data_IF_412836595561
#
_entry.id   IF_412836595561
#
_cell.length_a   1.000
_cell.length_b   1.000
_cell.length_c   1.000
_cell.angle_alpha   90.00
_cell.angle_beta   90.00
_cell.angle_gamma   90.00
#
_symmetry.space_group_name_H-M   'P 1'
#
loop_
_entity.id
_entity.type
_entity.pdbx_description
1 polymer ?
#
# COMPACT_ATOMS: atom_id res chain seq x y z
N UNK A 1 -30.35 42.37 -5.60
CA UNK A 1 -29.10 41.03 -5.57
C UNK A 1 -29.51 39.99 -5.12
N UNK A 2 -29.67 39.12 -6.36
CA UNK A 2 -30.04 37.66 -6.18
C UNK A 2 -28.54 36.87 -6.02
N UNK A 3 -28.17 36.21 -4.82
CA UNK A 3 -27.62 35.29 -4.42
C UNK A 3 -27.31 34.48 -5.67
N UNK A 4 -26.34 34.32 -6.65
CA UNK A 4 -26.11 33.30 -7.18
C UNK A 4 -25.25 32.04 -6.38
N UNK A 5 -26.02 31.10 -6.53
CA UNK A 5 -26.21 29.61 -5.68
C UNK A 5 -25.04 28.93 -7.50
N UNK A 6 -23.57 29.32 -6.87
CA UNK A 6 -23.04 27.72 -7.49
C UNK A 6 -22.90 26.55 -7.66
N UNK A 7 -23.37 25.99 -8.63
CA UNK A 7 -23.73 24.54 -8.54
C UNK A 7 -22.53 23.69 -8.16
N UNK A 8 -22.54 23.47 -6.93
CA UNK A 8 -21.23 22.28 -6.67
C UNK A 8 -20.83 21.26 -7.65
N UNK A 9 -20.28 20.61 -7.58
CA UNK A 9 -19.85 19.31 -8.78
C UNK A 9 -20.29 18.15 -7.68
N UNK A 10 -21.29 17.98 -8.25
CA UNK A 10 -21.72 16.40 -7.17
C UNK A 10 -21.30 15.32 -8.05
N UNK A 11 -19.63 15.22 -8.62
CA UNK A 11 -18.56 13.99 -8.26
C UNK A 11 -18.85 13.42 -7.25
N UNK A 12 -19.99 12.39 -7.16
CA UNK A 12 -19.64 11.22 -6.18
C UNK A 12 -18.67 10.46 -6.12
N UNK A 13 -17.21 10.91 -5.58
CA UNK A 13 -16.32 10.25 -5.47
C UNK A 13 -16.92 8.78 -5.10
N UNK A 14 -16.06 7.85 -5.87
CA UNK A 14 -16.01 6.74 -5.11
C UNK A 14 -15.41 6.51 -3.61
N UNK A 15 -16.13 5.77 -2.97
CA UNK A 15 -15.30 5.55 -1.45
C UNK A 15 -14.17 4.82 -1.39
N UNK A 16 -13.23 5.30 -0.73
CA UNK A 16 -11.25 5.14 -0.78
C UNK A 16 -11.60 4.44 0.36
N UNK A 17 -10.62 3.28 -0.06
CA UNK A 17 -9.98 2.30 1.54
C UNK A 17 -8.84 2.19 0.98
N UNK A 18 -7.52 2.31 2.11
CA UNK A 18 -6.55 1.79 2.39
C UNK A 18 -6.20 0.40 2.96
N UNK A 19 -5.49 -0.26 2.74
CA UNK A 19 -4.65 -1.07 3.46
C UNK A 19 -3.16 -1.36 3.33
N UNK A 20 -2.68 -1.57 4.87
CA UNK A 20 -1.14 -1.73 4.74
C UNK A 20 -0.85 -3.50 5.86
N UNK A 21 -0.06 -3.91 6.04
CA UNK A 21 0.59 -4.71 6.80
C UNK A 21 2.13 -4.73 7.21
N UNK A 22 2.33 -5.14 8.17
CA UNK A 22 3.63 -5.50 8.92
C UNK A 22 3.91 -6.72 8.94
N UNK A 23 5.31 -7.08 8.94
CA UNK A 23 5.74 -8.22 9.35
C UNK A 23 6.07 -8.27 10.66
N UNK A 24 6.71 -9.62 11.04
CA UNK A 24 7.05 -10.33 11.89
C UNK A 24 8.79 -10.70 11.86
N UNK A 25 8.86 -10.96 10.59
CA UNK A 25 10.31 -11.49 10.77
C UNK A 25 11.53 -10.32 10.75
N UNK A 26 12.53 -10.45 11.54
CA UNK A 26 13.75 -9.59 11.83
C UNK A 26 14.63 -9.65 11.07
N UNK A 27 15.36 -9.54 10.18
CA UNK A 27 16.31 -9.42 9.62
C UNK A 27 17.15 -8.19 9.62
N UNK A 28 18.21 -8.13 8.78
CA UNK A 28 19.66 -6.87 8.60
C UNK A 28 19.55 -6.87 7.16
N UNK A 29 19.01 -6.09 6.49
CA UNK A 29 19.75 -5.81 4.86
C UNK A 29 20.85 -5.32 4.46
N UNK A 30 21.49 -5.65 3.75
CA UNK A 30 23.03 -5.22 3.03
C UNK A 30 22.56 -4.21 2.48
N UNK A 31 23.28 -3.26 1.99
CA UNK A 31 24.24 -2.41 1.21
C UNK A 31 23.42 -2.35 0.01
N UNK A 32 21.54 -2.10 -0.87
CA UNK A 32 21.08 -3.03 -2.22
C UNK A 32 20.32 -4.24 -1.75
N UNK A 33 20.44 -4.84 -0.77
CA UNK A 33 20.04 -6.73 -0.44
C UNK A 33 18.73 -6.51 -1.21
N UNK A 34 18.54 -7.22 -1.93
CA UNK A 34 16.93 -7.68 -2.02
C UNK A 34 16.31 -8.29 -1.00
N UNK A 35 15.46 -8.17 -0.11
CA UNK A 35 14.50 -8.11 1.14
C UNK A 35 14.34 -9.73 0.68
N UNK A 36 13.50 -10.10 -0.48
CA UNK A 36 13.08 -11.35 -0.96
C UNK A 36 13.98 -12.54 -0.55
N UNK A 37 15.15 -12.31 -0.43
CA UNK A 37 15.90 -13.30 -0.14
C UNK A 37 15.55 -13.50 1.54
N UNK A 38 14.80 -13.29 1.93
CA UNK A 38 14.35 -13.68 3.52
C UNK A 38 13.01 -13.94 3.23
N UNK A 39 12.62 -14.15 2.23
CA UNK A 39 11.05 -14.57 2.20
C UNK A 39 11.11 -16.19 2.27
N UNK A 40 9.81 -16.52 2.44
CA UNK A 40 8.42 -16.04 2.32
C UNK A 40 7.93 -15.58 4.16
N UNK A 41 7.76 -14.48 3.98
CA UNK A 41 7.48 -13.15 5.10
C UNK A 41 5.92 -13.72 5.73
N UNK A 42 6.44 -13.73 7.29
CA UNK A 42 5.27 -13.63 8.33
C UNK A 42 4.69 -12.30 8.71
N UNK A 43 3.41 -12.51 8.73
CA UNK A 43 2.60 -11.16 8.69
C UNK A 43 2.19 -11.05 10.41
N UNK A 44 2.63 -10.00 10.84
CA UNK A 44 2.14 -9.78 12.38
C UNK A 44 0.78 -9.04 12.50
N UNK A 45 0.41 -7.64 11.92
CA UNK A 45 -0.85 -7.45 11.77
C UNK A 45 -0.73 -6.59 9.68
N UNK A 46 -2.13 -6.23 9.94
CA UNK A 46 -2.90 -5.81 8.94
C UNK A 46 -3.76 -4.44 9.35
N UNK A 47 -3.86 -3.31 8.75
CA UNK A 47 -5.21 -2.27 8.69
C UNK A 47 -5.61 -2.18 7.49
N UNK A 48 -6.59 -1.75 8.00
CA UNK A 48 -7.69 -0.78 6.51
C UNK A 48 -8.15 -0.34 7.24
N UNK A 49 -8.75 1.27 6.41
CA UNK A 49 -9.22 2.24 6.73
C UNK A 49 -9.91 2.61 5.66
N UNK A 50 -11.25 2.78 5.93
CA UNK A 50 -12.62 3.47 4.67
C UNK A 50 -11.70 5.12 5.03
N UNK A 51 -11.92 6.09 4.03
CA UNK A 51 -12.36 7.48 4.89
C UNK A 51 -13.49 7.74 5.16
N UNK A 52 -13.39 8.66 6.26
CA UNK A 52 -14.51 9.10 6.67
C UNK A 52 -15.47 7.90 7.58
N UNK A 53 -14.94 6.53 7.75
CA UNK A 53 -15.16 5.26 7.70
C UNK A 53 -15.03 4.44 8.46
N UNK A 54 -15.02 3.21 8.28
CA UNK A 54 -14.80 1.84 9.32
C UNK A 54 -13.23 1.97 9.23
N UNK A 55 -12.70 1.80 10.58
CA UNK A 55 -10.91 1.66 10.84
C UNK A 55 -11.12 0.05 11.29
N UNK A 56 -10.24 -0.78 10.44
CA UNK A 56 -10.24 -2.14 11.21
C UNK A 56 -8.55 -2.52 10.85
N UNK A 57 -7.84 -3.32 12.63
CA UNK A 57 -7.10 -3.82 12.73
C UNK A 57 -7.07 -5.05 13.05
N UNK A 58 -6.42 -5.60 11.77
CA UNK A 58 -6.32 -7.42 11.34
C UNK A 58 -4.89 -7.71 12.18
N UNK A 59 -5.09 -8.49 13.43
CA UNK A 59 -4.54 -9.33 13.91
C UNK A 59 -5.22 -10.46 14.36
N UNK A 60 -4.33 -12.18 14.99
CA UNK A 60 -4.57 -13.09 15.82
C UNK A 60 -3.88 -12.98 17.00
N UNK A 61 -5.17 -14.07 17.45
CA UNK A 61 -4.79 -13.84 19.30
C UNK A 61 -4.04 -15.31 19.52
N UNK A 62 -3.07 -14.98 20.47
CA UNK A 62 -2.67 -16.97 21.13
C UNK A 62 -3.60 -17.57 21.95
N UNK A 63 -3.31 -18.33 22.29
CA UNK A 63 -4.08 -18.98 23.12
C UNK A 63 -4.73 -18.54 24.98
N UNK A 64 -4.07 -17.61 25.07
CA UNK A 64 -4.19 -16.23 26.33
C UNK A 64 -4.74 -15.48 26.01
N UNK A 65 -4.89 -14.89 24.59
CA UNK A 65 -5.82 -14.13 24.49
C UNK A 65 -5.01 -12.59 23.88
N UNK A 66 -3.93 -13.18 24.07
CA UNK A 66 -2.83 -11.59 23.83
C UNK A 66 -2.39 -11.85 22.03
N UNK A 67 -1.78 -10.46 21.81
CA UNK A 67 -2.06 -10.63 20.07
C UNK A 67 -0.85 -11.88 19.65
N UNK A 68 -0.71 -12.22 18.96
CA UNK A 68 -0.21 -13.48 18.02
C UNK A 68 0.86 -13.24 17.52
N UNK A 69 2.32 -13.65 17.77
CA UNK A 69 3.36 -13.24 17.12
C UNK A 69 3.07 -13.00 15.16
N UNK A 70 2.09 -14.00 14.73
CA UNK A 70 1.10 -13.93 13.21
C UNK A 70 -0.09 -13.91 13.46
N UNK A 71 -0.03 -13.62 11.98
CA UNK A 71 -1.75 -14.04 11.25
C UNK A 71 -1.62 -15.26 10.88
N UNK A 72 -3.05 -15.48 11.53
CA UNK A 72 -3.45 -17.17 11.09
C UNK A 72 -4.12 -16.83 9.90
N UNK A 73 -3.84 -18.46 9.14
CA UNK A 73 -4.11 -17.97 7.99
C UNK A 73 -5.85 -18.08 7.58
N UNK A 74 -6.91 -18.27 8.44
CA UNK A 74 -8.17 -17.74 9.00
C UNK A 74 -7.87 -16.20 8.47
N UNK A 75 -7.25 -15.73 9.58
CA UNK A 75 -7.35 -13.74 9.48
C UNK A 75 -6.77 -13.86 8.45
N UNK A 76 -6.09 -14.05 7.74
CA UNK A 76 -5.31 -13.39 6.57
C UNK A 76 -6.20 -13.79 5.22
N UNK A 77 -6.80 -14.73 5.17
CA UNK A 77 -8.16 -14.80 4.20
C UNK A 77 -9.16 -14.15 4.46
N UNK A 78 -9.85 -13.45 5.74
CA UNK A 78 -11.11 -12.44 6.71
C UNK A 78 -10.37 -11.46 5.36
N UNK A 79 -8.77 -10.93 5.59
CA UNK A 79 -8.92 -9.55 5.22
C UNK A 79 -9.11 -9.55 3.95
N UNK A 80 -8.78 -10.90 3.21
CA UNK A 80 -8.77 -11.00 1.85
C UNK A 80 -10.21 -10.74 1.30
N UNK A 81 -11.17 -11.45 1.85
CA UNK A 81 -12.57 -11.37 1.55
C UNK A 81 -12.80 -10.23 2.06
N UNK A 82 -12.85 -9.39 2.93
CA UNK A 82 -12.94 -7.82 3.42
C UNK A 82 -12.86 -7.02 1.69
N UNK A 83 -11.39 -7.00 1.59
CA UNK A 83 -10.75 -6.43 0.01
C UNK A 83 -11.50 -6.60 -1.09
N UNK A 84 -11.92 -7.87 -1.47
CA UNK A 84 -12.73 -8.47 -2.35
C UNK A 84 -13.84 -7.43 -1.97
N UNK A 85 -14.82 -7.80 -1.08
CA UNK A 85 -15.84 -6.87 -1.24
C UNK A 85 -16.42 -6.13 -0.91
N UNK A 86 -15.07 -5.11 -0.72
CA UNK A 86 -15.02 -3.54 -0.98
C UNK A 86 -14.97 -3.55 -2.12
N UNK A 87 -14.04 -4.12 -3.04
CA UNK A 87 -14.21 -3.62 -4.64
C UNK A 87 -15.38 -4.49 -5.50
N UNK A 88 -16.22 -5.09 -4.52
CA UNK A 88 -17.40 -5.52 -5.42
C UNK A 88 -18.38 -4.52 -4.69
N UNK A 89 -18.07 -3.96 -3.60
CA UNK A 89 -19.30 -2.74 -3.33
C UNK A 89 -18.64 -0.99 -4.73
N UNK A 90 -17.88 -1.32 -5.48
CA UNK A 90 -16.59 -0.42 -5.74
C UNK A 90 -16.21 0.54 -5.62
N UNK A 91 -15.27 0.39 -4.14
CA UNK A 91 -14.82 1.04 -3.05
C UNK A 91 -13.49 1.08 -3.94
N UNK A 92 -13.10 2.06 -4.20
CA UNK A 92 -11.39 2.14 -4.65
C UNK A 92 -10.27 1.84 -3.57
N UNK A 93 -9.74 0.21 -3.81
CA UNK A 93 -8.76 -0.63 -2.87
C UNK A 93 -7.64 0.33 -3.20
N UNK A 94 -7.18 1.04 -1.94
CA UNK A 94 -5.31 1.36 -2.64
C UNK A 94 -4.52 0.70 -1.55
N UNK A 95 -3.31 0.46 -1.81
CA UNK A 95 -2.21 0.38 -0.90
C UNK A 95 -1.16 1.23 -1.50
N UNK A 96 0.04 1.54 -0.73
CA UNK A 96 1.30 1.98 -1.00
C UNK A 96 2.55 0.75 -0.99
N UNK A 97 2.80 0.49 -2.64
CA UNK A 97 3.34 -0.90 -2.83
C UNK A 97 2.77 -2.06 -2.09
N UNK A 98 1.52 -1.84 -2.38
CA UNK A 98 0.41 -3.44 -1.85
C UNK A 98 0.18 -4.25 -3.51
N UNK A 99 0.60 -4.11 -4.43
CA UNK A 99 0.86 -5.03 -5.63
C UNK A 99 2.36 -5.63 -5.51
N UNK A 100 3.46 -5.13 -5.04
CA UNK A 100 4.70 -5.32 -4.85
C UNK A 100 4.57 -6.32 -3.70
N UNK A 101 4.26 -5.88 -2.47
CA UNK A 101 4.38 -6.29 -1.14
C UNK A 101 3.09 -7.15 -0.43
N UNK A 102 2.31 -6.27 -0.08
CA UNK A 102 0.92 -6.59 0.93
C UNK A 102 0.42 -7.63 0.25
N UNK A 103 -0.29 -7.62 -0.86
CA UNK A 103 -1.49 -8.33 -0.91
C UNK A 103 -0.60 -9.83 -1.44
N UNK A 104 0.79 -10.11 -2.14
CA UNK A 104 1.62 -11.22 -1.76
C UNK A 104 1.93 -11.67 -0.94
N UNK A 105 2.14 -11.24 0.66
CA UNK A 105 2.34 -11.65 1.40
C UNK A 105 1.10 -12.38 2.00
N UNK A 106 0.03 -11.32 2.36
CA UNK A 106 -1.49 -11.94 2.22
C UNK A 106 -2.04 -13.23 1.99
N UNK A 107 -1.88 -13.15 0.49
CA UNK A 107 -2.30 -14.19 -0.58
C UNK A 107 -1.32 -15.49 0.01
N UNK A 108 0.07 -15.23 0.14
CA UNK A 108 0.63 -16.52 0.65
C UNK A 108 0.27 -17.10 2.19
N UNK A 109 -0.05 -15.84 2.83
CA UNK A 109 -0.16 -16.43 4.79
C UNK A 109 -1.79 -17.03 4.29
N UNK A 110 -2.57 -16.59 3.61
CA UNK A 110 -3.83 -17.26 3.68
C UNK A 110 -3.95 -18.41 2.59
N UNK A 111 -2.73 -18.77 2.06
CA UNK A 111 -2.53 -20.04 0.79
C UNK A 111 -4.00 -19.65 -0.18
N UNK A 112 -4.19 -18.33 -0.77
CA UNK A 112 -5.17 -17.26 -1.50
C UNK A 112 -4.77 -16.73 -2.57
N UNK A 113 -3.46 -17.10 -2.59
CA UNK A 113 -3.17 -16.28 -4.04
C UNK A 113 -3.45 -15.94 -5.55
N UNK A 114 -4.42 -17.01 -5.75
CA UNK A 114 -5.39 -16.70 -6.93
C UNK A 114 -6.17 -15.77 -6.11
N UNK A 115 -6.88 -15.66 -5.30
CA UNK A 115 -7.83 -14.57 -4.62
C UNK A 115 -6.95 -12.97 -4.36
N UNK A 116 -5.89 -13.52 -4.30
CA UNK A 116 -5.25 -12.02 -3.57
C UNK A 116 -4.59 -11.44 -4.97
N UNK A 117 -4.15 -11.89 -6.11
CA UNK A 117 -3.98 -11.69 -7.61
C UNK A 117 -5.26 -10.52 -8.38
N UNK A 118 -6.10 -11.36 -8.02
CA UNK A 118 -7.48 -10.74 -8.48
C UNK A 118 -7.95 -9.58 -7.81
N UNK A 119 -7.35 -9.36 -6.48
CA UNK A 119 -7.78 -8.00 -5.73
C UNK A 119 -6.87 -7.13 -6.22
N UNK A 120 -5.85 -7.74 -6.61
CA UNK A 120 -4.26 -6.59 -7.03
C UNK A 120 -4.60 -6.03 -7.89
N UNK A 121 -4.86 -7.01 -9.23
CA UNK A 121 -4.90 -6.47 -10.71
C UNK A 121 -6.28 -5.05 -10.49
N UNK A 122 -7.58 -5.45 -9.74
CA UNK A 122 -8.47 -4.08 -9.85
C UNK A 122 -7.76 -3.11 -8.22
N UNK A 123 -6.78 -3.16 -7.89
CA UNK A 123 -6.60 -2.46 -6.53
C UNK A 123 -5.87 -1.60 -7.84
N UNK A 124 -5.27 -0.02 -6.60
CA UNK A 124 -4.67 1.02 -7.09
C UNK A 124 -3.62 1.09 -6.44
N UNK A 125 -2.38 0.85 -7.28
CA UNK A 125 -1.03 0.92 -6.10
C UNK A 125 -0.65 2.61 -6.71
N UNK A 126 -0.49 3.65 -6.00
CA UNK A 126 -0.38 5.07 -6.67
C UNK A 126 1.58 5.10 -6.90
N UNK A 127 2.17 4.22 -5.98
CA UNK A 127 3.54 4.23 -6.01
C UNK A 127 4.36 3.05 -7.27
N UNK A 128 3.07 2.30 -7.55
CA UNK A 128 3.35 1.21 -8.47
C UNK A 128 3.02 2.56 -10.00
N UNK A 129 2.32 2.86 -10.17
CA UNK A 129 1.62 4.40 -10.93
C UNK A 129 2.60 4.73 -11.23
N UNK A 130 3.89 5.75 -10.15
CA UNK A 130 4.81 6.55 -9.87
C UNK A 130 6.00 5.91 -10.61
N UNK A 131 6.66 4.36 -10.04
CA UNK A 131 7.37 3.81 -10.74
C UNK A 131 7.30 4.03 -11.88
N UNK A 132 6.16 3.45 -12.84
CA UNK A 132 5.57 3.43 -13.80
C UNK A 132 6.08 4.25 -14.30
N UNK A 133 5.87 5.93 -13.96
CA UNK A 133 6.21 7.14 -14.52
C UNK A 133 7.37 8.06 -14.16
N UNK A 134 8.18 7.29 -13.70
CA UNK A 134 9.84 8.10 -13.00
C UNK A 134 10.79 6.91 -12.87
N UNK A 135 10.24 5.30 -13.44
CA UNK A 135 11.49 4.76 -13.41
C UNK A 135 12.05 4.10 -12.04
N UNK A 136 12.10 4.56 -10.82
CA UNK A 136 12.36 4.13 -9.39
C UNK A 136 10.87 4.54 -8.21
N UNK A 137 11.13 3.67 -7.66
CA UNK A 137 10.31 3.85 -6.52
C UNK A 137 10.04 4.67 -5.33
N UNK A 138 9.31 5.03 -4.73
CA UNK A 138 9.53 6.43 -3.54
C UNK A 138 8.56 6.14 -2.59
N UNK A 139 8.70 6.56 -1.59
CA UNK A 139 8.76 5.91 -0.05
C UNK A 139 7.47 7.17 0.24
N UNK A 140 6.23 6.22 1.36
CA UNK A 140 5.27 6.92 1.21
C UNK A 140 5.39 8.42 1.89
N UNK A 141 6.66 8.37 2.90
CA UNK A 141 6.83 9.92 3.91
C UNK A 141 7.30 10.56 2.81
N UNK A 142 8.09 10.27 1.71
CA UNK A 142 8.58 11.62 0.80
C UNK A 142 7.35 11.75 0.44
N UNK A 143 6.05 11.34 -0.23
CA UNK A 143 5.14 11.82 -0.70
C UNK A 143 4.45 12.22 -0.03
N UNK A 144 3.91 12.27 1.47
CA UNK A 144 3.45 13.43 2.16
C UNK A 144 3.89 14.40 2.50
N UNK A 145 5.23 14.04 2.62
CA UNK A 145 6.21 15.54 3.10
C UNK A 145 5.95 16.61 1.42
N UNK A 146 6.37 15.96 0.15
CA UNK A 146 5.72 16.33 -1.03
C UNK A 146 4.69 17.08 -1.36
N UNK A 147 3.76 16.28 -0.87
CA UNK A 147 2.17 16.93 -0.69
C UNK A 147 1.55 17.38 0.15
N UNK A 148 2.43 18.02 1.28
CA UNK A 148 2.61 19.07 2.17
C UNK A 148 1.17 18.30 3.28
N UNK A 149 1.56 17.10 3.82
CA UNK A 149 0.34 16.33 4.28
C UNK A 149 1.60 16.36 5.59
N UNK A 150 1.04 16.62 6.71
CA UNK A 150 1.61 16.49 8.15
C UNK A 150 1.93 15.00 8.39
N UNK A 151 3.02 14.58 8.98
CA UNK A 151 3.16 13.24 9.12
C UNK A 151 3.71 13.62 10.90
N UNK A 152 2.94 12.62 11.50
CA UNK A 152 3.24 11.89 13.18
C UNK A 152 4.29 11.07 12.95
N UNK A 153 5.65 10.97 13.29
CA UNK A 153 6.55 10.18 13.47
C UNK A 153 5.96 9.00 14.21
N UNK A 154 5.36 8.09 14.25
CA UNK A 154 4.73 7.12 14.80
C UNK A 154 6.22 5.73 15.22
N UNK A 155 6.91 5.18 14.01
CA UNK A 155 8.14 4.71 13.78
C UNK A 155 8.81 4.14 12.89
N UNK A 156 9.87 3.54 12.47
CA UNK A 156 10.55 3.99 11.50
C UNK A 156 9.86 2.19 11.04
N UNK A 157 9.50 1.35 9.76
CA UNK A 157 9.24 0.78 9.75
C UNK A 157 9.93 -1.02 10.03
N UNK A 158 11.51 -0.23 9.69
CA UNK A 158 11.92 -1.36 9.92
C UNK A 158 11.99 -1.89 11.29
N UNK A 159 11.47 -0.78 12.28
CA UNK A 159 11.93 -1.53 13.97
C UNK A 159 10.26 -1.98 14.00
N UNK A 160 8.98 -2.05 13.08
CA UNK A 160 7.83 -2.48 13.32
C UNK A 160 7.82 -4.30 14.05
N UNK A 161 8.85 -5.16 13.16
CA UNK A 161 9.30 -6.17 13.69
C UNK A 161 9.36 -6.66 14.57
N UNK A 162 10.85 -5.48 15.18
CA UNK A 162 11.42 -5.49 16.79
C UNK A 162 10.52 -5.51 17.80
N UNK A 163 9.64 -4.56 17.45
CA UNK A 163 8.71 -3.50 18.31
C UNK A 163 7.49 -4.49 18.83
N UNK A 164 6.96 -5.55 17.58
CA UNK A 164 6.25 -6.23 18.02
C UNK A 164 6.55 -7.67 18.61
N UNK A 165 7.68 -8.07 18.62
CA UNK A 165 8.64 -8.96 19.10
C UNK A 165 8.88 -8.47 20.37
N UNK A 166 8.93 -7.07 20.85
CA UNK A 166 8.98 -6.71 22.30
C UNK A 166 7.63 -6.32 23.04
N UNK A 167 6.49 -6.93 22.17
CA UNK A 167 5.38 -6.78 23.26
C UNK A 167 4.69 -5.41 22.94
N UNK A 168 5.40 -4.34 22.43
CA UNK A 168 4.84 -3.08 21.53
C UNK A 168 3.84 -3.21 21.02
N UNK A 169 2.65 -4.23 20.46
CA UNK A 169 1.95 -4.17 19.50
C UNK A 169 0.74 -3.34 19.29
N UNK A 170 0.50 -2.61 20.42
CA UNK A 170 -0.67 -1.28 20.13
C UNK A 170 -0.18 -0.03 18.98
N UNK A 171 1.35 -0.20 19.31
CA UNK A 171 2.07 0.65 18.90
C UNK A 171 2.66 0.56 17.70
N UNK A 172 2.54 -1.19 16.75
CA UNK A 172 2.68 -1.31 15.57
C UNK A 172 1.34 -1.51 14.87
N UNK A 173 0.13 -1.84 15.95
CA UNK A 173 -1.08 -1.41 15.21
C UNK A 173 -1.59 0.07 14.69
N UNK A 174 -1.14 0.90 16.14
CA UNK A 174 -1.81 2.65 15.42
C UNK A 174 -0.92 3.34 14.59
N UNK A 175 0.85 2.54 14.30
CA UNK A 175 2.11 2.54 12.81
C UNK A 175 1.22 2.13 11.78
N UNK A 176 0.66 0.66 11.56
CA UNK A 176 0.04 0.30 10.64
C UNK A 176 -1.06 0.81 10.28
N UNK A 177 -2.13 1.10 11.29
CA UNK A 177 -3.71 1.66 10.50
C UNK A 177 -2.96 3.40 10.23
N UNK A 178 -1.90 4.22 11.11
CA UNK A 178 -1.64 5.21 10.15
C UNK A 178 -0.88 5.45 9.05
N UNK A 179 -0.59 4.38 8.93
CA UNK A 179 0.15 4.45 7.16
C UNK A 179 -1.00 4.17 5.53
N UNK A 180 -2.20 3.08 6.76
CA UNK A 180 -3.80 3.59 5.61
C UNK A 180 -3.99 4.55 5.56
N UNK A 181 -4.08 5.39 6.84
CA UNK A 181 -4.66 6.88 6.60
C UNK A 181 -3.51 7.76 5.68
N UNK A 182 -2.55 7.90 6.13
CA UNK A 182 -1.87 8.43 5.51
C UNK A 182 -1.84 8.46 3.33
N UNK A 183 -1.99 6.74 2.73
CA UNK A 183 -2.08 6.58 1.71
C UNK A 183 -3.27 7.12 1.57
N UNK A 184 -4.53 7.22 2.18
CA UNK A 184 -6.34 7.70 2.21
C UNK A 184 -5.53 9.40 1.79
N UNK A 185 -4.84 9.70 2.61
CA UNK A 185 -4.60 11.50 2.04
C UNK A 185 -3.96 11.83 1.22
N UNK A 186 -2.71 11.16 0.81
CA UNK A 186 -2.06 11.04 -0.28
C UNK A 186 -2.89 10.92 -1.61
N UNK A 187 -3.41 9.77 -1.40
CA UNK A 187 -4.55 9.37 -2.62
C UNK A 187 -5.33 10.69 -3.10
N UNK A 188 -6.06 11.14 -2.03
CA UNK A 188 -7.14 12.49 -2.60
C UNK A 188 -6.07 13.18 -2.98
N UNK A 189 -5.01 13.68 -2.34
CA UNK A 189 -4.30 14.94 -2.56
C UNK A 189 -3.58 14.81 -4.31
N UNK A 190 -3.40 13.90 -4.74
CA UNK A 190 -2.97 13.09 -5.72
C UNK A 190 -3.90 13.38 -7.06
N UNK A 191 -4.94 12.87 -6.90
CA UNK A 191 -6.01 13.08 -7.67
C UNK A 191 -6.76 14.96 -7.53
N UNK A 192 -6.50 15.53 -6.33
CA UNK A 192 -6.93 17.13 -6.29
C UNK A 192 -5.92 17.80 -7.07
N UNK A 193 -4.79 17.28 -6.89
CA UNK A 193 -3.51 18.34 -7.99
C UNK A 193 -3.20 17.67 -8.96
N UNK A 194 -4.11 16.13 -9.63
CA UNK A 194 -3.45 15.64 -10.60
C UNK A 194 -2.18 15.90 -10.73
N UNK A 195 -1.37 15.12 -10.06
CA UNK A 195 0.19 14.84 -10.15
C UNK A 195 0.43 14.51 -8.49
N UNK A 196 1.76 13.80 -8.59
CA UNK A 196 2.17 13.41 -7.43
C UNK A 196 3.24 14.22 -7.53
N UNK A 197 3.69 14.73 -5.98
CA UNK A 197 5.01 15.52 -5.67
C UNK A 197 5.54 14.27 -4.53
N UNK A 198 6.96 14.38 -4.64
CA UNK A 198 7.74 14.18 -3.58
C UNK A 198 8.91 15.15 -3.10
N UNK A 199 9.07 15.16 -2.08
CA UNK A 199 10.55 15.19 -1.78
C UNK A 199 11.75 14.45 -1.95
N UNK A 200 12.67 14.93 -2.48
CA UNK A 200 13.80 14.41 -3.54
C UNK A 200 15.20 13.96 -1.58
N UNK A 201 15.92 13.22 -2.37
CA UNK A 201 16.58 13.27 -1.47
C UNK A 201 17.76 14.51 -1.29
N UNK A 202 17.79 15.31 -2.29
CA UNK A 202 18.23 16.51 -1.76
C UNK A 202 17.65 17.56 -1.22
N UNK A 203 16.41 17.15 -0.64
CA UNK A 203 15.45 18.11 0.39
C UNK A 203 14.71 18.94 -1.20
N UNK A 204 14.96 19.25 -2.62
CA UNK A 204 13.79 20.13 -3.01
C UNK A 204 12.52 19.05 -3.14
N UNK A 205 11.58 19.41 -3.56
CA UNK A 205 10.15 19.36 -4.57
C UNK A 205 10.11 19.14 -5.60
N UNK A 206 9.90 18.05 -6.76
CA UNK A 206 9.65 17.50 -7.42
C UNK A 206 8.16 17.00 -7.63
N UNK A 207 8.00 16.87 -8.85
CA UNK A 207 6.62 16.43 -9.28
C UNK A 207 6.92 15.20 -10.89
N UNK A 208 5.46 14.98 -10.85
CA UNK A 208 5.03 14.04 -11.90
C UNK A 208 3.85 13.74 -12.27
N UNK A 209 3.28 14.79 -13.22
CA UNK A 209 1.68 14.33 -13.52
C UNK A 209 1.03 13.40 -13.45
N UNK A 210 -0.03 12.85 -12.74
CA UNK A 210 -1.04 11.74 -12.64
C UNK A 210 -2.17 12.16 -12.74
N UNK A 211 -3.19 12.63 -13.80
CA UNK A 211 -3.89 12.92 -14.08
C UNK A 211 -5.45 12.19 -13.51
N UNK A 212 -5.05 11.19 -13.75
CA UNK A 212 -6.01 10.21 -12.51
C UNK A 212 -4.88 8.73 -12.04
N UNK A 213 -5.81 8.55 -11.21
CA UNK A 213 -5.82 6.94 -10.80
C UNK A 213 -6.01 6.12 -11.60
N UNK A 214 -4.62 4.68 -11.85
CA UNK A 214 -5.32 3.61 -12.53
C UNK A 214 -5.05 2.59 -12.08
N UNK A 215 -5.54 1.61 -12.25
CA UNK A 215 -5.55 0.05 -11.65
C UNK A 215 -4.06 -0.53 -11.97
N UNK A 216 -4.00 -1.57 -10.88
CA UNK A 216 -2.66 -1.88 -11.20
C UNK A 216 -2.90 -2.65 -12.54
N UNK A 217 -4.15 -3.08 -13.29
CA UNK A 217 -4.11 -3.90 -14.40
C UNK A 217 -4.06 -2.88 -15.17
N UNK A 218 -4.63 -1.59 -15.41
CA UNK A 218 -3.85 -0.62 -16.72
C UNK A 218 -2.80 -0.36 -16.51
N UNK A 219 -1.96 0.27 -15.23
CA UNK A 219 -0.53 0.14 -14.84
C UNK A 219 0.17 -1.07 -15.51
N UNK A 220 0.16 -2.03 -15.63
CA UNK A 220 0.37 -3.55 -16.14
C UNK A 220 0.71 -3.41 -17.80
N UNK A 221 -0.22 -2.65 -18.43
CA UNK A 221 -0.59 -2.23 -19.83
C UNK A 221 0.20 -1.69 -20.48
N UNK A 222 0.42 -0.37 -19.60
CA UNK A 222 1.39 1.10 -20.25
C UNK A 222 2.60 0.36 -20.25
N UNK A 223 3.36 0.87 -21.25
CA UNK A 223 4.57 0.79 -21.56
C UNK A 223 5.86 1.16 -20.19
N UNK A 224 6.55 0.39 -20.26
CA UNK A 224 7.62 -0.06 -19.50
C UNK A 224 8.29 1.42 -18.87
N UNK A 225 8.72 1.72 -17.94
CA UNK A 225 9.49 2.88 -17.82
C UNK A 225 10.69 3.24 -18.12
N UNK A 226 11.19 4.38 -18.55
CA UNK A 226 12.35 4.88 -18.97
C UNK A 226 13.43 4.67 -17.46
N UNK A 227 14.21 4.06 -17.75
CA UNK A 227 15.57 3.54 -16.87
C UNK A 227 16.68 3.47 -17.70
N UNK A 228 16.39 4.24 -18.78
CA UNK A 228 18.26 4.01 -19.23
C UNK A 228 19.31 4.67 -18.61
N UNK A 229 18.95 5.75 -17.76
CA UNK A 229 20.01 6.15 -16.88
C UNK A 229 20.70 5.28 -15.65
N UNK A 230 20.24 4.34 -15.39
CA UNK A 230 20.45 3.39 -14.12
C UNK A 230 21.16 2.36 -14.56
N UNK A 231 21.90 2.17 -13.64
CA UNK A 231 23.06 1.08 -13.75
C UNK A 231 22.66 -0.34 -13.59
N UNK A 232 21.45 -0.46 -12.57
CA UNK A 232 20.40 -1.33 -12.40
C UNK A 232 19.30 -0.88 -12.38
N UNK A 233 18.68 -1.37 -13.56
CA UNK A 233 17.04 -1.24 -13.70
C UNK A 233 16.21 -2.14 -12.87
N UNK A 234 15.56 -1.58 -12.14
CA UNK A 234 14.27 -2.29 -11.61
C UNK A 234 13.01 -2.61 -13.10
N UNK A 235 13.15 -4.11 -13.23
CA UNK A 235 12.33 -4.47 -14.09
C UNK A 235 11.00 -4.71 -13.28
N UNK A 236 9.88 -3.80 -14.19
CA UNK A 236 8.43 -3.63 -13.91
C UNK A 236 7.94 -4.68 -13.54
N UNK A 237 7.91 -5.91 -13.92
CA UNK A 237 7.36 -7.10 -13.86
C UNK A 237 7.75 -7.73 -12.30
N UNK A 238 8.90 -7.21 -11.97
CA UNK A 238 9.80 -7.08 -10.20
C UNK A 238 8.18 -7.28 -9.34
N UNK A 239 6.98 -6.23 -9.87
CA UNK A 239 6.09 -5.80 -8.82
C UNK A 239 5.09 -6.93 -8.70
N UNK A 240 4.59 -7.63 -10.06
CA UNK A 240 3.71 -8.81 -10.67
C UNK A 240 4.24 -9.78 -11.12
N UNK A 241 5.31 -10.31 -11.12
CA UNK A 241 5.08 -11.83 -11.52
C UNK A 241 4.40 -12.88 -10.56
N UNK A 242 4.78 -12.37 -9.35
CA UNK A 242 3.56 -13.57 -8.35
C UNK A 242 2.25 -13.66 -9.35
N UNK A 243 1.32 -12.27 -9.65
CA UNK A 243 0.42 -12.41 -9.93
C UNK A 243 0.14 -13.60 -10.89
N UNK A 244 1.24 -12.86 -12.19
CA UNK A 244 0.98 -14.46 -13.52
C UNK A 244 0.69 -15.37 -12.66
N UNK A 245 1.73 -15.56 -11.89
CA UNK A 245 2.20 -17.66 -11.80
C UNK A 245 0.66 -17.28 -11.09
N UNK A 246 0.00 -16.75 -10.21
CA UNK A 246 -1.35 -17.41 -9.53
C UNK A 246 -2.23 -17.29 -10.33
N UNK A 247 -2.37 -16.57 -11.42
CA UNK A 247 -3.42 -16.85 -12.42
C UNK A 247 -3.46 -17.68 -13.68
N UNK A 248 -2.02 -17.74 -13.86
CA UNK A 248 -1.56 -18.68 -14.94
C UNK A 248 -1.50 -18.03 -16.08
N UNK A 249 -1.26 -16.84 -15.95
CA UNK A 249 -0.95 -15.92 -17.48
C UNK A 249 0.37 -15.91 -17.59
#
# INVERSE_FOLDING_TARGET
>A
MRKVTNPGNNETTCPLLSFDIEISDVFELGRHEDMEKYAPFHISVGATAVVDGEEIVWYSNNDEGAPALNLTRKRAHELLEYLDEMQQKEVIVCAWNGLGFDLKWIGHHANALALAARIALKSYDPMFQFFNLAGFPIGLGKVALGMGIPQEKLMDGSDAPKQWRAGHHQKVMDYCLGDCQMTNQIVRAIQEARQVRWTTSKGHISSKPMPRLKSVEEVIQDPDPDQSWMDKPIPKTKFYDWVLEATGM
#
